data_IF_617580142389
#
_entry.id   IF_617580142389
#
_cell.length_a   1.000
_cell.length_b   1.000
_cell.length_c   1.000
_cell.angle_alpha   90.00
_cell.angle_beta   90.00
_cell.angle_gamma   90.00
#
_symmetry.space_group_name_H-M   'P 1'
#
loop_
_entity.id
_entity.type
_entity.pdbx_description
1 polymer ?
#
# COMPACT_ATOMS: atom_id res chain seq x y z
N UNK A 1 -17.68 2.78 7.97
CA UNK A 1 -18.10 1.71 7.42
C UNK A 1 -19.00 2.28 6.22
N UNK A 2 -19.03 1.37 5.02
CA UNK A 2 -20.47 1.63 4.07
C UNK A 2 -20.80 0.03 3.92
N UNK A 3 -21.72 0.14 3.17
CA UNK A 3 -22.30 -0.61 2.22
C UNK A 3 -23.14 -0.23 1.34
N UNK A 4 -23.72 -1.15 -0.07
CA UNK A 4 -24.39 -0.88 -1.19
C UNK A 4 -25.70 -1.62 -0.94
N UNK A 5 -26.59 -0.92 -1.44
CA UNK A 5 -28.18 -2.02 -1.50
C UNK A 5 -28.10 -2.51 -2.89
N UNK A 6 -28.83 -3.60 -3.16
CA UNK A 6 -28.55 -4.29 -4.27
C UNK A 6 -29.34 -3.41 -5.37
N UNK A 7 -29.23 -3.46 -6.55
CA UNK A 7 -30.16 -2.54 -7.54
C UNK A 7 -31.59 -3.21 -7.17
N UNK A 8 -32.16 -1.53 -7.30
CA UNK A 8 -33.70 -1.29 -6.66
C UNK A 8 -34.78 -1.24 -7.49
N UNK A 9 -35.88 -1.74 -7.46
CA UNK A 9 -37.00 -1.36 -8.61
C UNK A 9 -37.32 0.01 -7.87
N UNK A 10 -37.71 0.76 -8.96
CA UNK A 10 -38.77 2.06 -8.41
C UNK A 10 -39.63 1.44 -7.26
N UNK A 11 -39.57 2.56 -6.27
CA UNK A 11 -40.54 2.19 -4.89
C UNK A 11 -39.88 0.97 -4.22
N UNK A 12 -39.23 0.48 -4.41
CA UNK A 12 -38.25 -0.78 -3.76
C UNK A 12 -37.38 0.55 -2.57
N UNK A 13 -37.71 -0.93 -1.26
CA UNK A 13 -37.41 -0.57 -0.30
C UNK A 13 -35.95 -1.29 0.40
N UNK A 14 -34.77 -1.64 1.15
CA UNK A 14 -33.89 -2.07 1.48
C UNK A 14 -33.20 -1.76 2.56
N UNK A 15 -33.24 -2.34 3.70
CA UNK A 15 -32.45 -2.36 4.91
C UNK A 15 -31.33 -2.50 4.61
N UNK A 16 -30.10 -1.91 5.22
CA UNK A 16 -28.86 -1.95 5.13
C UNK A 16 -28.52 -2.07 6.48
N UNK A 17 -27.98 -3.29 6.86
CA UNK A 17 -26.80 -3.46 7.88
C UNK A 17 -25.50 -2.47 8.24
N UNK A 18 -24.85 -1.67 8.82
CA UNK A 18 -23.84 -1.26 8.79
C UNK A 18 -23.04 -1.99 9.85
N UNK A 19 -22.07 -2.25 10.36
CA UNK A 19 -21.47 -2.86 11.36
C UNK A 19 -19.56 -2.06 10.83
N UNK A 20 -19.56 -1.84 12.41
CA UNK A 20 -18.30 -1.16 12.26
C UNK A 20 -17.63 -1.43 13.77
N UNK A 21 -16.32 -2.01 13.76
CA UNK A 21 -15.53 -1.74 15.10
C UNK A 21 -15.40 -0.52 15.44
N UNK A 22 -15.69 -0.05 16.65
CA UNK A 22 -15.70 0.75 17.53
C UNK A 22 -13.81 1.67 17.67
N UNK A 23 -13.27 0.23 18.05
CA UNK A 23 -12.06 0.10 17.95
C UNK A 23 -10.97 1.02 16.79
N UNK A 24 -12.27 1.11 15.84
CA UNK A 24 -10.87 1.85 14.75
C UNK A 24 -10.95 3.31 14.71
N UNK A 25 -11.67 3.52 16.08
CA UNK A 25 -12.07 5.44 16.24
C UNK A 25 -10.53 5.66 16.88
N UNK A 26 -9.79 4.55 17.38
CA UNK A 26 -8.79 4.89 18.28
C UNK A 26 -7.64 5.89 17.93
N UNK A 27 -7.10 6.45 18.59
CA UNK A 27 -6.35 7.30 18.28
C UNK A 27 -5.13 6.79 19.01
N UNK A 28 -3.90 6.99 18.31
CA UNK A 28 -2.20 6.40 19.40
C UNK A 28 -1.64 8.03 19.53
N UNK A 29 -1.50 7.49 21.08
CA UNK A 29 -1.03 8.26 22.00
C UNK A 29 0.44 7.95 22.23
N UNK A 30 1.39 8.72 21.68
CA UNK A 30 3.08 8.52 21.82
C UNK A 30 3.78 8.28 23.31
N UNK A 31 2.97 8.98 24.19
CA UNK A 31 3.73 8.81 25.51
C UNK A 31 3.61 7.91 26.29
N UNK A 32 2.11 7.08 25.57
CA UNK A 32 2.38 5.68 27.04
C UNK A 32 2.12 4.61 25.47
N UNK A 33 2.45 4.89 24.20
CA UNK A 33 2.32 4.01 23.42
C UNK A 33 1.50 3.14 23.39
N UNK A 34 0.41 3.54 23.49
CA UNK A 34 -1.33 3.07 23.13
C UNK A 34 -2.03 3.44 22.47
N UNK A 35 -3.13 2.82 21.72
CA UNK A 35 -4.40 3.38 21.14
C UNK A 35 -5.28 3.60 22.04
N UNK A 36 -6.03 4.38 21.92
CA UNK A 36 -7.01 4.99 23.34
C UNK A 36 -8.63 5.16 22.75
N UNK A 37 -9.26 4.74 23.11
CA UNK A 37 -10.75 5.94 22.68
C UNK A 37 -10.59 6.55 23.81
N UNK A 38 -10.99 7.76 23.60
CA UNK A 38 -10.74 9.18 24.53
C UNK A 38 -12.06 9.09 25.12
N UNK A 39 -12.25 9.48 26.82
CA UNK A 39 -13.43 9.69 26.94
C UNK A 39 -14.42 11.03 26.21
N UNK A 40 -15.95 10.81 26.35
CA UNK A 40 -16.45 11.62 25.52
C UNK A 40 -17.44 11.21 24.65
N UNK A 41 -18.70 12.31 23.81
CA UNK A 41 -18.89 11.99 22.79
C UNK A 41 -18.94 11.52 21.62
N UNK A 42 -18.88 10.25 20.76
CA UNK A 42 -18.32 9.87 19.27
C UNK A 42 -19.64 10.27 18.73
N UNK A 43 -20.34 11.46 18.18
CA UNK A 43 -20.89 11.15 16.82
C UNK A 43 -20.92 10.79 15.62
N UNK A 44 -22.18 9.39 15.40
CA UNK A 44 -22.38 8.80 14.39
C UNK A 44 -22.90 9.77 13.32
N UNK A 45 -22.92 9.91 12.65
CA UNK A 45 -23.02 10.44 10.78
C UNK A 45 -23.60 9.35 10.11
N UNK A 46 -24.94 9.56 9.38
CA UNK A 46 -24.73 8.72 8.00
C UNK A 46 -25.61 9.53 7.22
N UNK A 47 -25.58 8.92 6.05
CA UNK A 47 -25.81 10.01 4.40
C UNK A 47 -24.74 8.84 3.63
N UNK A 48 -25.35 9.50 2.19
CA UNK A 48 -25.09 9.07 1.25
C UNK A 48 -23.69 9.17 0.60
N UNK A 49 -22.89 10.06 0.95
CA UNK A 49 -21.46 10.23 1.04
C UNK A 49 -20.82 10.88 2.04
N UNK A 50 -19.43 11.05 2.65
CA UNK A 50 -18.92 11.41 3.27
C UNK A 50 -18.87 13.35 3.18
N UNK A 51 -19.85 13.89 3.05
CA UNK A 51 -20.05 15.23 3.01
C UNK A 51 -21.84 15.69 3.06
N UNK A 52 -22.31 14.65 2.82
CA UNK A 52 -24.01 14.60 2.90
C UNK A 52 -24.27 13.93 3.92
N UNK A 53 -23.94 14.26 5.07
CA UNK A 53 -24.65 12.80 6.47
C UNK A 53 -25.13 14.24 7.90
N UNK A 54 -26.11 13.71 7.99
CA UNK A 54 -26.89 13.68 9.65
C UNK A 54 -26.25 12.85 10.30
N UNK A 55 -26.87 13.64 11.72
CA UNK A 55 -26.28 12.79 12.93
C UNK A 55 -27.47 11.91 13.55
N UNK A 56 -27.27 10.95 13.46
CA UNK A 56 -27.48 9.55 13.71
C UNK A 56 -27.61 8.75 15.42
N UNK A 57 -26.70 8.98 15.73
CA UNK A 57 -26.28 8.41 16.97
C UNK A 57 -25.59 9.31 17.64
N UNK A 58 -25.25 8.72 19.25
CA UNK A 58 -24.24 9.13 20.00
C UNK A 58 -23.37 7.74 20.64
N UNK A 59 -22.29 7.88 20.88
CA UNK A 59 -21.94 6.86 21.28
C UNK A 59 -20.71 7.56 22.51
N UNK A 60 -21.46 7.38 23.81
CA UNK A 60 -21.32 7.88 25.02
C UNK A 60 -20.01 7.08 25.66
N UNK A 61 -18.64 7.57 25.41
CA UNK A 61 -17.74 6.85 26.54
C UNK A 61 -17.64 8.05 27.77
N UNK A 62 -17.72 7.12 28.69
CA UNK A 62 -18.03 7.77 30.35
C UNK A 62 -16.55 8.08 30.81
N UNK A 63 -15.61 6.59 30.28
CA UNK A 63 -14.12 6.85 30.67
C UNK A 63 -13.20 6.72 29.42
N UNK A 64 -12.31 6.79 29.68
CA UNK A 64 -10.69 6.81 28.34
C UNK A 64 -10.70 5.17 28.41
N UNK A 65 -10.76 4.52 26.71
CA UNK A 65 -10.59 3.44 27.19
C UNK A 65 -9.26 2.95 26.57
N UNK A 66 -8.30 1.97 27.06
CA UNK A 66 -6.82 1.64 26.01
C UNK A 66 -7.31 0.52 25.27
N UNK A 67 -6.91 0.61 23.99
CA UNK A 67 -7.31 -0.58 23.50
C UNK A 67 -6.51 -1.60 22.72
N UNK A 68 -5.11 -0.91 22.65
CA UNK A 68 -3.89 -1.66 22.57
C UNK A 68 -2.72 -0.97 23.14
N UNK A 69 -1.88 -1.80 23.46
CA UNK A 69 -0.38 -1.70 23.92
C UNK A 69 0.50 -1.59 22.99
N UNK A 70 1.64 -0.95 22.84
CA UNK A 70 2.86 -1.05 21.86
C UNK A 70 3.86 -0.90 22.70
N UNK A 71 4.99 -1.85 22.31
CA UNK A 71 6.21 -0.85 22.44
C UNK A 71 7.04 -0.16 21.31
N UNK A 72 7.68 0.80 21.84
CA UNK A 72 8.03 1.79 21.08
C UNK A 72 9.65 1.36 20.48
N UNK A 73 9.28 0.95 19.30
CA UNK A 73 9.98 0.41 18.39
C UNK A 73 11.40 1.58 17.74
N UNK A 74 10.76 2.51 17.58
CA UNK A 74 11.43 3.73 16.93
C UNK A 74 11.17 4.95 17.69
N UNK A 75 11.30 5.35 18.92
CA UNK A 75 10.90 6.53 19.46
C UNK A 75 11.84 7.87 19.21
N UNK A 76 10.61 9.13 18.98
CA UNK A 76 11.24 10.22 18.12
C UNK A 76 12.19 10.77 19.54
N UNK A 77 13.49 10.81 18.60
CA UNK A 77 14.64 11.61 19.50
C UNK A 77 14.65 13.33 20.01
N UNK A 78 13.33 13.86 19.19
CA UNK A 78 12.57 15.10 19.25
C UNK A 78 11.86 15.16 18.77
N UNK A 79 10.83 16.10 20.27
CA UNK A 79 9.58 16.54 19.38
C UNK A 79 9.56 17.11 18.30
N UNK A 80 7.92 16.77 17.33
CA UNK A 80 7.93 17.18 16.25
C UNK A 80 6.94 18.63 16.63
N UNK A 81 7.15 19.66 15.82
CA UNK A 81 6.22 20.47 15.79
C UNK A 81 4.72 20.28 15.14
N UNK A 82 3.72 19.27 15.38
CA UNK A 82 2.57 19.27 14.45
C UNK A 82 1.73 20.38 14.51
N UNK A 83 1.00 20.33 13.11
CA UNK A 83 -0.52 21.29 12.71
C UNK A 83 -1.56 20.72 13.31
N UNK A 84 -1.76 21.58 13.96
CA UNK A 84 -3.13 21.15 14.96
C UNK A 84 -4.03 21.21 14.29
N UNK A 85 -5.28 21.59 14.01
CA UNK A 85 -6.29 22.21 13.11
C UNK A 85 -7.51 22.37 14.49
N UNK A 86 -7.83 23.44 14.40
CA UNK A 86 -8.97 24.30 15.54
C UNK A 86 -10.36 23.27 14.81
N UNK A 87 -10.54 22.37 15.90
CA UNK A 87 -11.91 21.05 16.10
C UNK A 87 -12.94 21.99 16.02
N UNK A 88 -13.53 22.16 15.21
CA UNK A 88 -14.69 22.91 14.65
C UNK A 88 -16.10 22.19 15.46
N UNK A 89 -16.25 21.94 16.29
CA UNK A 89 -17.32 21.25 16.77
C UNK A 89 -18.62 21.65 16.09
N UNK A 90 -19.50 21.17 15.34
CA UNK A 90 -20.54 22.16 15.00
C UNK A 90 -21.75 21.86 16.09
N UNK A 91 -22.47 22.83 16.86
CA UNK A 91 -22.96 22.97 17.52
C UNK A 91 -24.52 22.82 17.35
N UNK A 92 -25.13 21.83 17.49
CA UNK A 92 -27.02 22.16 17.57
C UNK A 92 -27.73 21.53 16.80
N UNK A 93 -27.70 20.29 16.44
CA UNK A 93 -29.15 19.68 16.09
C UNK A 93 -29.12 18.02 16.52
N UNK A 94 -28.32 18.17 17.91
CA UNK A 94 -28.23 16.75 18.48
C UNK A 94 -29.23 16.57 19.89
N UNK A 95 -30.55 17.19 19.22
CA UNK A 95 -31.50 17.14 20.48
C UNK A 95 -32.73 15.75 19.55
N UNK A 96 -32.52 14.99 20.35
CA UNK A 96 -33.82 13.86 20.09
C UNK A 96 -32.69 12.67 19.20
N UNK A 97 -31.63 12.41 19.45
CA UNK A 97 -30.94 11.30 18.67
C UNK A 97 -30.73 9.95 19.47
N UNK A 98 -30.79 9.11 19.46
CA UNK A 98 -30.32 8.01 20.46
C UNK A 98 -28.77 8.17 20.70
N UNK A 99 -28.31 7.74 22.61
CA UNK A 99 -27.52 7.83 23.02
C UNK A 99 -27.26 6.64 23.70
N UNK A 100 -25.77 5.86 23.10
CA UNK A 100 -25.67 4.76 23.40
C UNK A 100 -24.38 4.51 24.48
N UNK A 101 -24.76 4.49 25.61
CA UNK A 101 -23.78 4.48 26.78
C UNK A 101 -22.64 3.21 26.43
N UNK A 102 -21.02 3.21 26.64
CA UNK A 102 -20.27 2.44 26.61
C UNK A 102 -20.37 1.85 27.68
N UNK A 103 -20.08 0.20 28.29
CA UNK A 103 -20.00 -0.33 29.54
C UNK A 103 -18.53 -0.29 29.58
N UNK A 104 -18.21 -0.41 31.23
CA UNK A 104 -16.80 0.14 31.50
C UNK A 104 -15.69 -1.34 30.65
N UNK A 105 -16.46 -2.25 30.88
CA UNK A 105 -15.82 -3.51 30.34
C UNK A 105 -16.02 -3.99 28.91
N UNK A 106 -16.26 -2.92 28.35
CA UNK A 106 -16.74 -3.16 26.84
C UNK A 106 -15.29 -3.51 25.64
N UNK A 107 -14.55 -2.82 26.37
CA UNK A 107 -12.96 -2.87 25.27
C UNK A 107 -11.84 -3.43 26.49
N UNK A 108 -11.45 -5.19 25.64
CA UNK A 108 -10.06 -5.57 26.67
C UNK A 108 -9.21 -5.07 25.86
N UNK A 109 -7.87 -4.75 26.25
CA UNK A 109 -6.74 -4.55 25.96
C UNK A 109 -5.94 -5.09 25.38
N UNK A 110 -5.67 -5.27 24.08
CA UNK A 110 -4.54 -6.05 23.47
C UNK A 110 -3.38 -5.61 23.75
N UNK A 111 -2.85 -6.29 24.26
CA UNK A 111 -0.65 -6.30 24.60
C UNK A 111 -0.08 -6.70 22.88
N UNK A 112 0.47 -5.57 22.56
CA UNK A 112 1.47 -6.28 21.45
C UNK A 112 3.03 -6.38 21.99
N UNK A 113 3.82 -7.24 22.01
CA UNK A 113 5.15 -7.56 22.63
C UNK A 113 5.82 -8.09 21.31
N UNK A 114 7.24 -7.02 21.11
CA UNK A 114 7.99 -7.68 19.87
C UNK A 114 8.62 -8.57 20.27
N UNK A 115 8.39 -9.75 20.37
CA UNK A 115 9.67 -10.95 19.92
C UNK A 115 10.74 -10.60 19.18
N UNK A 116 12.32 -10.62 19.09
CA UNK A 116 12.99 -10.35 18.40
C UNK A 116 12.62 -11.73 17.09
N UNK A 117 12.61 -11.09 16.21
CA UNK A 117 12.58 -12.59 15.24
C UNK A 117 13.75 -13.33 15.12
N UNK A 118 13.47 -14.56 15.86
CA UNK A 118 14.75 -15.83 15.55
C UNK A 118 14.98 -16.09 14.36
N UNK A 119 15.91 -17.16 14.41
CA UNK A 119 16.64 -17.19 12.81
C UNK A 119 15.48 -18.27 12.58
N UNK A 120 15.40 -18.67 10.91
CA UNK A 120 14.37 -19.41 10.50
C UNK A 120 14.20 -20.85 11.00
N UNK A 121 13.25 -21.60 11.50
CA UNK A 121 12.90 -22.72 11.51
C UNK A 121 13.51 -24.21 10.51
N UNK A 122 13.23 -23.06 9.12
CA UNK A 122 13.75 -24.26 8.19
C UNK A 122 15.20 -24.20 8.02
N UNK A 123 15.75 -25.53 7.38
CA UNK A 123 17.35 -25.38 7.82
C UNK A 123 17.91 -25.37 6.59
N UNK A 124 16.92 -25.50 5.38
CA UNK A 124 17.49 -25.03 4.06
C UNK A 124 17.81 -23.51 4.31
N UNK A 125 16.94 -22.14 4.88
CA UNK A 125 16.94 -21.04 5.19
C UNK A 125 17.98 -20.58 5.73
N UNK A 126 18.45 -21.07 6.55
CA UNK A 126 19.75 -21.14 7.44
C UNK A 126 21.08 -21.43 7.20
N UNK A 127 20.95 -22.40 6.10
CA UNK A 127 21.96 -22.95 5.24
C UNK A 127 22.25 -22.29 4.33
N UNK A 128 21.40 -21.54 3.65
CA UNK A 128 21.28 -20.29 2.64
C UNK A 128 22.14 -19.14 3.04
N UNK A 129 21.23 -18.86 4.44
CA UNK A 129 22.18 -17.78 4.89
C UNK A 129 23.12 -17.39 5.50
N UNK A 130 23.66 -18.37 6.06
CA UNK A 130 24.91 -18.93 6.81
C UNK A 130 26.06 -18.86 5.41
N UNK A 131 25.63 -18.81 4.36
CA UNK A 131 26.90 -19.09 3.14
C UNK A 131 27.06 -17.66 2.61
N UNK A 132 26.07 -16.67 3.07
CA UNK A 132 26.63 -15.76 2.41
C UNK A 132 27.26 -14.81 3.52
N UNK A 133 27.86 -13.76 2.87
CA UNK A 133 29.02 -12.81 3.40
C UNK A 133 28.07 -11.55 3.74
N UNK A 134 28.22 -10.84 4.15
CA UNK A 134 27.65 -9.57 5.27
C UNK A 134 27.47 -8.73 3.94
N UNK A 135 28.26 -8.23 2.98
CA UNK A 135 28.08 -7.38 1.98
C UNK A 135 26.92 -8.04 0.97
N UNK A 136 26.63 -9.58 1.12
CA UNK A 136 25.81 -10.20 0.61
C UNK A 136 24.00 -10.15 0.87
N UNK A 137 24.65 -10.20 2.05
CA UNK A 137 23.09 -10.09 3.33
C UNK A 137 22.50 -9.21 2.80
N UNK A 138 23.47 -7.83 2.53
CA UNK A 138 22.98 -6.20 2.73
C UNK A 138 22.49 -6.15 1.36
N UNK A 139 23.09 -6.40 0.51
CA UNK A 139 22.73 -6.54 -0.98
C UNK A 139 21.06 -7.08 -1.10
N UNK A 140 20.52 -8.15 -0.48
CA UNK A 140 19.61 -8.68 -0.03
C UNK A 140 18.95 -7.90 0.71
N UNK A 141 19.06 -7.10 1.54
CA UNK A 141 18.03 -5.99 1.84
C UNK A 141 17.74 -4.68 1.84
N UNK A 142 18.82 -4.28 0.69
CA UNK A 142 18.52 -2.85 0.20
C UNK A 142 18.41 -2.97 -1.36
N UNK A 143 18.83 -4.44 -1.39
CA UNK A 143 17.93 -4.89 -3.37
C UNK A 143 18.83 -3.86 -4.53
N UNK A 144 18.11 -3.76 -5.51
CA UNK A 144 18.66 -2.86 -6.88
C UNK A 144 17.35 -2.28 -7.28
N UNK A 145 17.85 -0.88 -7.25
CA UNK A 145 16.84 -0.34 -7.68
C UNK A 145 17.03 -0.24 -9.49
N UNK A 146 16.37 0.97 -9.72
CA UNK A 146 15.62 0.61 -10.96
C UNK A 146 16.87 0.68 -12.15
N UNK A 147 18.15 1.37 -11.63
CA UNK A 147 19.65 1.43 -12.56
C UNK A 147 20.58 0.14 -12.68
N UNK A 148 20.02 -0.64 -11.62
CA UNK A 148 20.96 -1.45 -10.84
C UNK A 148 21.69 -2.51 -11.69
N UNK A 149 22.39 -2.93 -12.35
CA UNK A 149 23.67 -3.94 -12.29
C UNK A 149 23.36 -4.18 -13.96
N UNK A 150 24.63 -3.74 -14.92
CA UNK A 150 24.84 -4.24 -15.93
C UNK A 150 24.36 -6.22 -16.38
N UNK A 151 24.49 -6.71 -15.67
CA UNK A 151 24.59 -7.90 -15.70
C UNK A 151 23.58 -9.18 -15.32
N UNK A 152 22.48 -8.66 -14.69
CA UNK A 152 21.28 -9.05 -14.06
C UNK A 152 19.95 -9.27 -14.73
N UNK A 153 19.56 -10.20 -14.90
CA UNK A 153 18.33 -10.10 -15.25
C UNK A 153 17.00 -9.39 -14.18
N UNK A 154 16.48 -8.50 -15.03
CA UNK A 154 15.45 -7.69 -14.40
C UNK A 154 14.35 -7.04 -14.89
N UNK A 155 12.94 -6.99 -14.82
CA UNK A 155 11.90 -6.95 -15.57
C UNK A 155 11.94 -5.13 -16.36
N UNK A 156 12.13 -5.04 -17.32
CA UNK A 156 12.11 -3.60 -17.90
C UNK A 156 11.14 -3.03 -17.55
N UNK A 157 12.10 -1.98 -16.82
CA UNK A 157 10.51 -0.65 -15.91
C UNK A 157 9.86 -1.16 -14.78
N UNK A 158 10.85 -2.02 -13.94
CA UNK A 158 10.63 -2.24 -12.59
C UNK A 158 11.12 -1.41 -11.45
N UNK A 159 10.19 -0.62 -10.48
CA UNK A 159 10.91 0.01 -9.92
C UNK A 159 12.48 -0.45 -8.76
N UNK A 160 12.48 -1.54 -8.76
CA UNK A 160 13.20 -2.13 -7.89
C UNK A 160 13.26 -3.83 -8.25
N UNK A 161 14.04 -4.54 -7.45
CA UNK A 161 14.63 -5.60 -7.51
C UNK A 161 14.85 -6.29 -6.36
N UNK A 162 15.09 -7.16 -5.82
CA UNK A 162 15.64 -7.71 -4.11
C UNK A 162 16.63 -8.14 -4.56
N UNK A 163 17.09 -8.91 -5.26
CA UNK A 163 18.78 -8.76 -5.72
C UNK A 163 18.87 -9.85 -6.86
N UNK A 164 19.24 -9.77 -8.26
CA UNK A 164 19.65 -10.78 -9.16
C UNK A 164 21.14 -11.20 -9.57
N UNK A 165 21.80 -10.47 -8.45
CA UNK A 165 22.67 -11.09 -8.36
C UNK A 165 23.45 -12.28 -7.89
N UNK A 166 22.37 -12.68 -6.95
CA UNK A 166 22.26 -13.80 -6.34
C UNK A 166 21.58 -15.44 -6.87
N UNK A 167 21.29 -15.16 -7.59
CA UNK A 167 20.34 -15.77 -8.07
C UNK A 167 21.26 -17.21 -8.87
N UNK A 168 22.52 -16.92 -8.99
CA UNK A 168 23.34 -18.52 -9.32
C UNK A 168 23.69 -18.81 -7.65
N UNK A 169 23.47 -18.48 -6.79
CA UNK A 169 22.75 -19.36 -5.36
C UNK A 169 21.79 -19.83 -5.25
N UNK A 170 20.62 -19.52 -5.92
CA UNK A 170 19.62 -19.98 -5.65
C UNK A 170 18.44 -18.94 -5.60
N UNK A 171 18.65 -17.56 -4.95
CA UNK A 171 17.93 -17.04 -4.62
C UNK A 171 16.89 -16.38 -6.21
N UNK A 172 15.74 -16.51 -5.77
CA UNK A 172 15.04 -15.83 -6.77
C UNK A 172 14.75 -14.08 -7.00
N UNK A 173 14.69 -13.99 -7.60
CA UNK A 173 14.54 -12.43 -7.82
C UNK A 173 13.21 -12.13 -7.98
N UNK A 174 13.21 -10.65 -6.92
CA UNK A 174 11.76 -10.45 -6.77
C UNK A 174 11.72 -8.92 -7.70
N UNK A 175 10.83 -8.89 -8.32
CA UNK A 175 10.61 -7.81 -9.45
C UNK A 175 9.84 -6.42 -8.40
N UNK A 176 9.98 -5.87 -8.25
CA UNK A 176 9.03 -4.53 -7.74
C UNK A 176 8.47 -3.52 -8.77
N UNK A 177 7.42 -3.55 -8.72
CA UNK A 177 6.39 -2.75 -10.05
C UNK A 177 5.46 -1.50 -9.11
N UNK A 178 5.26 -1.04 -9.85
CA UNK A 178 4.37 0.38 -9.50
C UNK A 178 2.84 0.76 -10.52
N UNK A 179 2.65 1.10 -10.02
CA UNK A 179 1.21 1.91 -11.20
C UNK A 179 0.04 2.10 -10.49
N UNK A 180 -0.04 3.01 -10.69
CA UNK A 180 -2.25 3.51 -9.50
C UNK A 180 -2.75 3.01 -10.61
N UNK A 181 -2.82 2.61 -11.94
CA UNK A 181 -3.83 3.01 -13.17
C UNK A 181 -3.37 1.17 -13.47
N UNK A 182 -3.16 0.65 -12.77
CA UNK A 182 -2.32 -0.74 -13.51
C UNK A 182 -1.06 -0.95 -12.98
N UNK A 183 -0.96 -2.35 -13.80
CA UNK A 183 1.20 -2.58 -13.88
C UNK A 183 1.81 -1.43 -14.76
N UNK A 184 2.28 -0.78 -14.37
CA UNK A 184 3.68 0.49 -15.50
C UNK A 184 4.96 -0.28 -15.04
N UNK A 185 4.84 -0.83 -16.22
CA UNK A 185 6.30 -1.35 -16.64
C UNK A 185 6.87 -0.28 -18.13
N UNK A 186 7.99 -0.40 -18.68
CA UNK A 186 8.18 -0.25 -19.37
C UNK A 186 7.71 -0.97 -20.84
N UNK A 187 6.84 0.45 -21.90
CA UNK A 187 6.25 -0.57 -23.12
C UNK A 187 7.91 -0.98 -24.10
N UNK A 188 8.23 -0.03 -23.67
CA UNK A 188 9.58 -0.57 -24.98
C UNK A 188 10.74 -0.86 -25.07
N UNK A 189 11.52 -1.67 -25.09
CA UNK A 189 12.94 -1.91 -25.09
C UNK A 189 13.84 -2.39 -26.13
N UNK A 190 15.47 -2.26 -26.25
CA UNK A 190 16.13 -2.68 -26.71
C UNK A 190 16.51 -3.95 -26.32
N UNK A 191 17.06 -5.04 -26.87
CA UNK A 191 17.88 -6.18 -26.74
C UNK A 191 19.22 -6.07 -27.68
N UNK A 192 20.00 -5.66 -27.46
CA UNK A 192 21.56 -5.44 -28.19
C UNK A 192 21.97 -7.12 -28.22
N UNK A 193 22.64 -7.13 -29.36
CA UNK A 193 23.52 -8.28 -29.32
C UNK A 193 24.26 -9.01 -28.50
N UNK A 194 24.54 -8.51 -27.36
CA UNK A 194 25.37 -9.15 -26.02
C UNK A 194 23.91 -9.35 -25.14
N UNK A 195 22.85 -9.13 -25.38
CA UNK A 195 21.71 -9.80 -24.41
C UNK A 195 21.78 -8.46 -23.37
N UNK A 196 21.67 -7.29 -23.69
CA UNK A 196 22.09 -5.95 -22.60
C UNK A 196 20.38 -5.58 -23.26
N UNK A 197 19.39 -5.65 -22.03
CA UNK A 197 18.23 -4.70 -21.97
C UNK A 197 18.36 -3.18 -21.87
N UNK A 198 18.10 -2.39 -22.83
CA UNK A 198 17.89 -0.92 -22.74
C UNK A 198 16.01 0.02 -23.31
N UNK A 199 16.23 0.68 -22.31
CA UNK A 199 15.03 1.16 -22.61
C UNK A 199 14.95 2.18 -23.95
N UNK A 200 14.21 2.29 -24.90
CA UNK A 200 13.73 3.53 -26.33
C UNK A 200 13.53 4.51 -25.14
N UNK A 201 13.82 5.60 -26.22
CA UNK A 201 13.48 6.97 -26.28
C UNK A 201 11.56 7.11 -26.00
N UNK A 202 10.65 6.03 -26.92
CA UNK A 202 9.47 6.10 -26.91
C UNK A 202 8.80 5.38 -25.39
N UNK A 203 9.78 4.96 -24.67
CA UNK A 203 9.22 3.86 -23.01
C UNK A 203 9.72 5.47 -22.34
N UNK A 204 10.35 6.77 -22.39
CA UNK A 204 11.12 7.24 -20.61
C UNK A 204 10.42 8.70 -21.38
N UNK A 205 9.08 9.08 -21.30
CA UNK A 205 9.59 10.55 -21.32
C UNK A 205 9.93 11.53 -20.23
N UNK A 206 10.41 10.96 -19.46
CA UNK A 206 10.87 12.01 -18.29
C UNK A 206 12.94 11.88 -18.58
N UNK A 207 12.79 11.56 -19.71
CA UNK A 207 14.47 12.21 -20.03
C UNK A 207 14.22 12.62 -21.43
N UNK A 208 13.25 13.20 -21.69
CA UNK A 208 13.02 14.44 -22.61
C UNK A 208 14.05 15.45 -23.09
N UNK A 209 14.26 15.82 -21.73
CA UNK A 209 14.83 16.85 -21.17
C UNK A 209 16.34 16.70 -20.86
N UNK A 210 16.74 15.69 -20.69
CA UNK A 210 18.17 15.53 -20.84
C UNK A 210 18.66 15.46 -22.42
N UNK A 211 20.14 15.80 -22.38
CA UNK A 211 20.89 16.66 -23.32
C UNK A 211 21.28 15.16 -23.98
N UNK A 212 21.46 15.21 -25.50
CA UNK A 212 21.11 14.13 -26.72
C UNK A 212 22.50 12.95 -26.42
N UNK A 213 23.78 13.31 -26.04
CA UNK A 213 25.05 12.57 -25.60
C UNK A 213 24.78 11.48 -24.27
N UNK A 214 24.03 12.66 -23.29
CA UNK A 214 23.22 11.37 -22.08
C UNK A 214 22.11 10.40 -23.05
N UNK A 215 21.12 10.63 -23.38
CA UNK A 215 20.16 9.88 -23.67
C UNK A 215 20.85 9.10 -24.66
N UNK A 216 21.67 9.11 -25.41
CA UNK A 216 22.76 8.25 -26.01
C UNK A 216 23.28 7.09 -25.86
N UNK A 217 24.02 7.66 -24.21
CA UNK A 217 24.38 6.44 -23.43
C UNK A 217 23.33 5.80 -22.43
N UNK A 218 22.49 6.27 -22.13
CA UNK A 218 21.43 5.53 -21.31
C UNK A 218 20.49 4.63 -21.87
N UNK A 219 19.69 5.18 -23.41
CA UNK A 219 18.74 4.56 -24.26
C UNK A 219 19.28 4.03 -24.80
N UNK A 220 18.55 2.91 -25.51
CA UNK A 220 18.52 1.94 -26.30
C UNK A 220 18.51 2.65 -27.90
N UNK A 221 19.43 2.59 -28.83
CA UNK A 221 18.64 2.62 -30.11
C UNK A 221 17.83 1.35 -31.16
N UNK A 222 16.73 1.63 -31.07
CA UNK A 222 16.01 0.54 -31.85
C UNK A 222 16.41 -0.32 -33.23
N UNK A 223 17.14 0.81 -34.06
CA UNK A 223 17.88 0.16 -35.01
C UNK A 223 19.33 -0.56 -35.33
N UNK A 224 19.68 -1.12 -33.86
CA UNK A 224 20.52 -1.71 -33.49
C UNK A 224 20.58 -2.97 -32.61
N UNK A 225 19.04 -3.07 -32.22
CA UNK A 225 18.93 -4.45 -31.62
C UNK A 225 17.82 -5.36 -31.67
N UNK A 226 16.80 -5.75 -30.85
CA UNK A 226 15.70 -6.07 -31.18
C UNK A 226 14.72 -5.47 -30.33
N UNK A 227 13.73 -5.25 -30.58
CA UNK A 227 12.73 -4.50 -30.07
C UNK A 227 12.18 -5.65 -29.62
N UNK A 228 11.69 -5.59 -28.02
CA UNK A 228 11.07 -5.90 -26.85
C UNK A 228 10.03 -5.22 -26.55
N UNK A 229 8.62 -5.60 -26.82
CA UNK A 229 7.57 -4.94 -26.13
C UNK A 229 6.80 -5.48 -24.77
N UNK A 230 6.23 -4.11 -24.06
CA UNK A 230 5.67 -4.96 -22.67
C UNK A 230 4.40 -3.89 -22.48
N UNK A 231 3.04 -4.43 -23.03
CA UNK A 231 1.84 -3.63 -23.28
C UNK A 231 1.36 -4.22 -22.01
N UNK A 232 0.43 -3.28 -20.99
CA UNK A 232 -0.20 -3.24 -19.94
C UNK A 232 -1.23 -2.96 -20.30
N UNK A 233 -2.71 -3.40 -19.36
CA UNK A 233 -3.95 -2.51 -19.51
C UNK A 233 -3.61 -0.81 -18.58
N UNK A 234 -4.85 -0.31 -18.77
CA UNK A 234 -4.48 1.13 -18.74
C UNK A 234 -5.87 0.94 -17.57
N UNK A 235 -6.18 0.67 -16.11
CA UNK A 235 -7.43 0.51 -15.50
C UNK A 235 -7.57 1.62 -15.24
N UNK A 236 -8.87 2.55 -14.93
CA UNK A 236 -9.02 3.34 -14.11
C UNK A 236 -8.28 3.76 -12.69
N UNK A 237 -7.71 4.77 -12.49
CA UNK A 237 -6.91 5.29 -11.27
C UNK A 237 -7.62 4.40 -10.25
N UNK A 238 -6.48 4.54 -9.15
CA UNK A 238 -7.23 3.53 -7.85
C UNK A 238 -8.26 4.43 -6.96
N UNK A 239 -7.98 5.84 -7.10
CA UNK A 239 -8.91 6.62 -6.15
C UNK A 239 -10.27 6.86 -7.32
N UNK A 240 -10.54 6.58 -8.70
CA UNK A 240 -11.40 6.71 -9.35
C UNK A 240 -12.56 5.20 -8.94
N UNK A 241 -11.98 4.34 -9.05
CA UNK A 241 -12.37 3.20 -8.40
C UNK A 241 -12.73 2.87 -7.18
N UNK A 242 -11.91 3.60 -6.44
CA UNK A 242 -13.09 3.46 -5.22
C UNK A 242 -14.21 4.55 -4.56
N UNK A 243 -13.79 5.36 -5.71
CA UNK A 243 -15.40 6.10 -5.84
C UNK A 243 -16.58 5.13 -6.12
N UNK A 244 -16.55 3.91 -7.00
CA UNK A 244 -17.63 3.20 -7.40
C UNK A 244 -18.53 2.17 -5.58
N UNK A 245 -17.21 2.37 -4.59
CA UNK A 245 -17.87 1.90 -3.60
C UNK A 245 -18.15 0.36 -3.60
N UNK A 246 -17.54 -0.20 -4.46
CA UNK A 246 -17.97 -1.45 -5.46
C UNK A 246 -16.39 -2.58 -4.83
N UNK A 247 -16.69 -3.38 -4.02
CA UNK A 247 -15.68 -4.11 -3.31
C UNK A 247 -15.24 -5.08 -4.67
N UNK A 248 -16.31 -5.19 -5.16
CA UNK A 248 -16.03 -6.81 -6.29
C UNK A 248 -15.56 -6.34 -7.37
N UNK A 249 -16.24 -4.70 -7.81
CA UNK A 249 -14.57 -4.79 -8.77
C UNK A 249 -13.24 -4.48 -8.43
N UNK A 250 -13.26 -3.98 -7.38
CA UNK A 250 -11.77 -3.78 -7.14
C UNK A 250 -10.98 -5.16 -6.98
N UNK A 251 -11.64 -6.51 -6.31
CA UNK A 251 -11.24 -7.65 -6.99
C UNK A 251 -11.46 -7.99 -7.61
N UNK A 252 -11.57 -7.75 -8.75
CA UNK A 252 -12.17 -8.30 -10.38
C UNK A 252 -10.84 -7.33 -11.06
N UNK A 253 -10.45 -6.59 -10.97
CA UNK A 253 -9.45 -5.38 -11.42
C UNK A 253 -7.74 -5.62 -10.60
N UNK A 254 -8.02 -6.30 -9.36
CA UNK A 254 -6.89 -6.53 -8.85
C UNK A 254 -6.19 -8.09 -9.28
N UNK A 255 -7.67 -8.93 -9.91
CA UNK A 255 -7.25 -10.43 -10.22
C UNK A 255 -6.53 -9.95 -12.01
N UNK A 256 -7.28 -9.17 -12.72
CA UNK A 256 -6.91 -8.86 -13.86
C UNK A 256 -5.43 -8.24 -13.46
N UNK A 257 -4.88 -7.22 -12.76
CA UNK A 257 -3.50 -6.94 -12.68
C UNK A 257 -2.86 -7.87 -12.80
N UNK A 258 -3.14 -9.19 -11.43
CA UNK A 258 -2.27 -9.91 -11.22
C UNK A 258 -2.37 -11.11 -12.52
N UNK A 259 -2.86 -11.37 -13.46
CA UNK A 259 -2.46 -12.02 -14.56
C UNK A 259 -1.57 -11.29 -15.32
N UNK A 260 -1.67 -10.08 -15.33
CA UNK A 260 -0.48 -9.36 -16.18
C UNK A 260 0.95 -9.29 -15.54
N UNK A 261 1.04 -9.15 -14.21
CA UNK A 261 1.78 -9.46 -13.26
C UNK A 261 2.66 -11.56 -13.77
N UNK A 262 1.81 -12.06 -13.35
CA UNK A 262 2.42 -13.00 -13.57
C UNK A 262 3.24 -13.25 -14.78
N UNK A 263 2.21 -12.44 -15.84
CA UNK A 263 3.17 -12.96 -17.71
C UNK A 263 4.25 -11.95 -17.81
N UNK A 264 4.13 -11.13 -17.07
CA UNK A 264 5.66 -10.54 -17.17
C UNK A 264 6.40 -10.64 -15.96
N UNK A 265 6.33 -11.46 -15.17
CA UNK A 265 7.24 -11.91 -13.88
C UNK A 265 7.44 -11.04 -12.87
N UNK A 266 6.46 -10.15 -12.66
CA UNK A 266 6.25 -8.95 -11.59
C UNK A 266 5.64 -9.66 -10.35
N UNK A 267 6.39 -9.26 -9.42
CA UNK A 267 6.17 -10.29 -8.07
C UNK A 267 5.38 -9.48 -7.24
N UNK A 268 5.83 -8.63 -7.28
CA UNK A 268 4.76 -7.57 -5.89
C UNK A 268 4.49 -6.03 -6.86
N UNK A 269 3.49 -5.25 -6.72
CA UNK A 269 2.45 -4.94 -7.08
C UNK A 269 2.02 -3.22 -5.58
#
# INVERSE_FOLDING_TARGET
AFAKTPVLAPGESYVLRLVFDLKRLSSFREKDNCFILEQGDYLLRLGNSSRNTTAAAIIRLTQEYIVSRHEAVCPLQKPLEELTAPMVLEKGTEKDIPVLTLAEDAIVPVVYSYEPIGRSSDPKVREFVDGLSLGQMLQIVVGIGMFGGRKTFHLPGSVGNTTSKLWKKGLVNVALCDGPAGLRIQQTSVINKRGKVKATPLSMTTFTCLPGFVKRLMLGNPKKGNLLYQYTTAFPVTNALAQSWNVDLMEKVGKAVLREMQEYGCTYW
#
